data_IF_919921223880
#
_entry.id   IF_919921223880
#
_cell.length_a   1.000
_cell.length_b   1.000
_cell.length_c   1.000
_cell.angle_alpha   90.00
_cell.angle_beta   90.00
_cell.angle_gamma   90.00
#
_symmetry.space_group_name_H-M   'P 1'
#
loop_
_entity.id
_entity.type
_entity.pdbx_description
1 polymer ?
#
# COMPACT_ATOMS: atom_id res chain seq x y z
N UNK A 1 -0.53 0.01 8.72
CA UNK A 1 -1.48 0.24 9.51
C UNK A 1 -2.65 0.08 8.52
N UNK A 2 -2.82 -0.92 7.90
CA UNK A 2 -4.06 -1.46 7.18
C UNK A 2 -5.39 -1.21 7.83
N UNK A 3 -5.18 -1.24 9.08
CA UNK A 3 -6.88 -0.90 9.58
C UNK A 3 -7.62 1.07 9.30
N UNK A 4 -6.22 1.44 8.39
CA UNK A 4 -6.64 3.04 7.99
C UNK A 4 -6.94 2.88 6.72
N UNK A 5 -7.05 1.52 6.20
CA UNK A 5 -6.75 1.55 4.40
C UNK A 5 -8.44 1.13 4.58
N UNK A 6 -9.26 2.61 3.00
CA UNK A 6 -10.46 2.27 2.53
C UNK A 6 -10.67 0.91 2.08
N UNK A 7 -11.87 0.78 2.69
CA UNK A 7 -12.26 -0.76 2.61
C UNK A 7 -12.19 -1.81 3.39
N UNK A 8 -11.43 -1.34 4.66
CA UNK A 8 -10.67 -2.44 5.33
C UNK A 8 -12.39 -3.19 5.83
N UNK A 9 -12.87 -2.91 6.59
CA UNK A 9 -13.96 -3.79 6.80
C UNK A 9 -15.01 -4.35 5.74
N UNK A 10 -14.43 -4.24 4.60
CA UNK A 10 -15.80 -4.48 3.47
C UNK A 10 -15.07 -6.15 2.97
N UNK A 11 -13.70 -5.91 3.06
CA UNK A 11 -12.15 -7.05 3.04
C UNK A 11 -12.31 -8.43 4.07
N UNK A 12 -12.79 -7.79 5.37
CA UNK A 12 -12.75 -8.28 6.64
C UNK A 12 -13.98 -9.40 6.40
N UNK A 13 -15.28 -8.52 6.05
CA UNK A 13 -16.64 -9.41 6.12
C UNK A 13 -16.48 -10.13 4.94
N UNK A 14 -15.64 -10.18 3.66
CA UNK A 14 -15.56 -11.06 2.22
C UNK A 14 -14.92 -12.57 2.86
N UNK A 15 -13.29 -12.02 3.57
CA UNK A 15 -12.61 -13.41 3.95
C UNK A 15 -13.54 -14.01 4.96
N UNK A 16 -14.36 -13.02 6.26
CA UNK A 16 -15.25 -13.91 7.01
C UNK A 16 -15.93 -14.87 6.65
N UNK A 17 -16.86 -14.39 5.42
CA UNK A 17 -17.87 -15.44 4.62
C UNK A 17 -17.32 -16.53 4.02
N UNK A 18 -15.84 -16.21 3.47
CA UNK A 18 -15.47 -17.04 2.76
C UNK A 18 -14.75 -18.57 3.55
N UNK A 19 -14.11 -18.39 4.59
CA UNK A 19 -14.27 -18.93 5.66
C UNK A 19 -15.12 -20.37 6.19
N UNK A 20 -14.98 -21.68 5.72
CA UNK A 20 -15.40 -22.61 5.68
C UNK A 20 -14.87 -23.60 6.83
N UNK A 21 -15.36 -23.70 8.18
CA UNK A 21 -14.70 -24.76 8.86
C UNK A 21 -15.92 -25.67 9.26
N UNK A 22 -15.93 -26.51 9.62
CA UNK A 22 -16.81 -27.69 10.54
C UNK A 22 -15.71 -28.29 11.85
N UNK A 23 -17.09 -28.41 12.82
CA UNK A 23 -16.82 -28.65 14.60
C UNK A 23 -17.59 -27.78 14.76
N UNK A 24 -17.41 -27.52 16.59
CA UNK A 24 -17.82 -26.72 17.96
C UNK A 24 -17.84 -25.68 17.42
N UNK A 25 -19.10 -24.72 17.62
CA UNK A 25 -18.65 -23.50 17.23
C UNK A 25 -17.92 -22.70 17.87
N UNK A 26 -16.85 -22.94 19.15
CA UNK A 26 -16.00 -22.62 19.87
C UNK A 26 -14.48 -23.01 18.66
N UNK A 27 -14.60 -24.04 18.17
CA UNK A 27 -13.57 -24.34 17.14
C UNK A 27 -13.54 -23.71 16.05
N UNK A 28 -14.91 -23.74 14.96
CA UNK A 28 -15.01 -23.12 14.37
C UNK A 28 -14.56 -21.28 14.34
N UNK A 29 -14.65 -20.66 15.17
CA UNK A 29 -14.84 -19.52 15.61
C UNK A 29 -12.93 -19.18 15.53
N UNK A 30 -12.61 -20.41 16.42
CA UNK A 30 -10.87 -20.49 16.75
C UNK A 30 -10.33 -20.29 15.25
N UNK A 31 -10.86 -21.59 13.92
CA UNK A 31 -10.25 -21.24 12.71
C UNK A 31 -10.31 -20.62 11.88
N UNK A 32 -11.59 -19.60 12.32
CA UNK A 32 -11.82 -18.41 11.38
C UNK A 32 -10.76 -17.19 12.05
N UNK A 33 -10.51 -16.95 12.88
CA UNK A 33 -10.12 -16.33 13.42
C UNK A 33 -8.42 -16.20 13.17
N UNK A 34 -7.77 -18.12 13.50
CA UNK A 34 -6.72 -18.03 12.74
C UNK A 34 -6.53 -17.96 11.04
N UNK A 35 -7.34 -18.29 10.29
CA UNK A 35 -7.75 -17.80 8.92
C UNK A 35 -7.24 -16.18 8.98
N UNK A 36 -8.13 -15.53 9.55
CA UNK A 36 -7.84 -13.51 9.03
C UNK A 36 -6.67 -13.30 9.47
N UNK A 37 -5.97 -14.15 10.72
CA UNK A 37 -4.85 -13.44 11.24
C UNK A 37 -3.76 -13.16 9.82
N UNK A 38 -3.82 -14.68 9.06
CA UNK A 38 -2.72 -15.11 8.28
C UNK A 38 -2.97 -14.08 6.79
N UNK A 39 -4.44 -13.79 6.73
CA UNK A 39 -5.06 -12.85 5.48
C UNK A 39 -4.74 -11.55 6.06
N UNK A 40 -4.78 -11.40 6.85
CA UNK A 40 -4.18 -10.11 7.52
C UNK A 40 -3.23 -9.68 7.53
N UNK A 41 -2.23 -10.51 7.56
CA UNK A 41 -0.47 -10.39 7.68
C UNK A 41 0.03 -10.09 6.65
N UNK A 42 -0.24 -11.03 5.15
CA UNK A 42 -0.19 -11.28 3.68
C UNK A 42 -0.96 -9.57 3.01
N UNK A 43 -1.83 -9.20 4.00
CA UNK A 43 -2.24 -7.91 3.05
C UNK A 43 -1.66 -6.70 3.88
N UNK A 44 -1.16 -7.12 5.14
CA UNK A 44 -0.41 -6.06 5.62
C UNK A 44 1.06 -5.74 4.55
N UNK A 45 1.82 -6.70 3.98
CA UNK A 45 2.86 -7.28 3.26
C UNK A 45 2.52 -6.34 2.12
N UNK A 46 1.48 -6.82 1.40
CA UNK A 46 0.80 -6.26 -0.08
C UNK A 46 0.78 -5.23 0.24
N UNK A 47 0.19 -4.31 0.89
CA UNK A 47 -0.17 -3.18 0.88
C UNK A 47 1.18 -2.12 1.64
N UNK A 48 1.78 -2.98 2.40
CA UNK A 48 3.04 -1.69 2.52
C UNK A 48 4.19 -2.24 1.80
N UNK A 49 4.04 -3.27 1.52
CA UNK A 49 5.18 -3.72 0.58
C UNK A 49 5.15 -2.93 -1.17
N UNK A 50 3.94 -2.79 -1.24
CA UNK A 50 3.22 -1.97 -2.33
C UNK A 50 3.76 -0.38 -2.33
N UNK A 51 3.64 0.15 -1.16
CA UNK A 51 4.13 1.40 -0.95
C UNK A 51 5.00 1.97 -0.65
N UNK A 52 5.54 1.07 -0.29
CA UNK A 52 7.37 0.94 -0.25
C UNK A 52 8.24 1.02 -2.10
N UNK A 53 7.97 -0.33 -2.40
CA UNK A 53 8.34 -0.15 -3.69
C UNK A 53 7.52 1.10 -4.59
N UNK A 54 6.22 1.64 -4.70
CA UNK A 54 6.31 2.66 -5.04
C UNK A 54 6.81 3.56 -4.74
N UNK A 55 7.47 4.20 -3.54
CA UNK A 55 7.71 5.15 -2.68
C UNK A 55 9.11 5.48 -3.61
N UNK A 56 10.41 4.07 -3.42
CA UNK A 56 11.29 3.84 -4.53
C UNK A 56 10.91 4.38 -5.91
N UNK A 57 10.15 3.22 -6.35
CA UNK A 57 10.44 4.07 -7.88
C UNK A 57 9.65 5.85 -8.38
N UNK A 58 9.39 6.12 -7.45
CA UNK A 58 8.99 7.87 -7.09
C UNK A 58 10.07 8.26 -6.90
N UNK A 59 10.47 7.77 -6.31
CA UNK A 59 12.13 8.15 -5.82
C UNK A 59 13.35 8.18 -6.90
N UNK A 60 12.74 6.97 -7.81
CA UNK A 60 14.02 7.12 -9.47
C UNK A 60 13.55 7.79 -10.13
N UNK A 61 11.98 8.06 -10.38
CA UNK A 61 11.56 8.97 -11.31
C UNK A 61 12.38 10.67 -11.27
N UNK A 62 12.10 11.22 -9.74
CA UNK A 62 12.63 12.40 -8.82
C UNK A 62 14.13 12.57 -9.37
N UNK A 63 14.88 11.36 -8.95
CA UNK A 63 16.35 11.43 -9.06
C UNK A 63 16.76 11.56 -11.09
N UNK A 64 15.61 10.80 -12.09
CA UNK A 64 15.77 11.27 -13.11
C UNK A 64 15.95 12.44 -14.12
N UNK A 65 14.90 13.25 -12.75
CA UNK A 65 14.06 14.46 -13.23
C UNK A 65 15.59 15.59 -12.77
N UNK A 66 15.86 15.37 -11.58
CA UNK A 66 17.41 16.23 -11.07
C UNK A 66 18.35 15.76 -12.13
N UNK A 67 18.33 14.93 -12.66
CA UNK A 67 20.17 14.78 -13.60
C UNK A 67 19.49 15.31 -14.93
N UNK A 68 18.34 15.50 -15.85
CA UNK A 68 17.52 16.34 -16.83
C UNK A 68 17.93 17.40 -16.64
N UNK A 69 17.69 18.36 -15.94
CA UNK A 69 17.84 19.19 -15.11
C UNK A 69 19.27 20.23 -14.65
N UNK A 70 20.28 18.63 -14.54
CA UNK A 70 21.75 19.40 -14.40
C UNK A 70 22.73 19.94 -16.08
N UNK A 71 21.79 18.73 -17.13
CA UNK A 71 22.08 18.64 -18.43
C UNK A 71 21.68 19.88 -19.45
N UNK A 72 20.64 20.00 -18.90
CA UNK A 72 19.41 21.18 -19.69
C UNK A 72 18.45 21.37 -18.71
N UNK A 73 17.78 22.99 -19.15
CA UNK A 73 16.62 23.63 -18.30
C UNK A 73 15.99 22.75 -18.39
N UNK A 74 15.26 22.31 -17.47
CA UNK A 74 13.19 21.51 -17.88
C UNK A 74 12.88 22.10 -18.80
N UNK A 75 11.92 21.70 -19.45
CA UNK A 75 10.74 22.04 -20.03
C UNK A 75 9.55 22.37 -19.39
N UNK A 76 8.09 23.14 -19.37
CA UNK A 76 7.04 23.07 -18.47
C UNK A 76 6.17 22.06 -18.58
N UNK A 77 6.32 21.16 -19.75
CA UNK A 77 5.86 19.51 -19.25
C UNK A 77 6.76 18.73 -18.87
N UNK A 78 8.33 19.15 -18.33
CA UNK A 78 8.91 18.34 -17.74
C UNK A 78 8.66 18.60 -15.80
N UNK A 79 8.59 20.23 -16.16
CA UNK A 79 8.24 20.68 -14.59
C UNK A 79 6.82 19.81 -13.98
N UNK A 80 5.86 19.68 -14.87
CA UNK A 80 4.54 19.22 -14.12
C UNK A 80 4.85 17.55 -13.93
N UNK A 81 5.39 17.04 -14.62
CA UNK A 81 5.94 15.69 -14.56
C UNK A 81 7.05 15.54 -13.39
N UNK A 82 7.33 16.07 -12.88
CA UNK A 82 8.34 16.36 -11.79
C UNK A 82 7.55 16.69 -10.18
N UNK A 83 6.90 17.54 -10.73
CA UNK A 83 6.13 18.20 -9.72
C UNK A 83 5.16 17.01 -9.13
N UNK A 84 4.46 15.99 -10.17
CA UNK A 84 3.75 15.02 -9.70
C UNK A 84 4.34 13.92 -8.89
N UNK A 85 5.35 13.88 -9.50
CA UNK A 85 6.38 13.13 -9.15
C UNK A 85 6.94 12.85 -7.67
N UNK A 86 7.20 14.79 -6.69
CA UNK A 86 6.99 14.94 -5.82
C UNK A 86 6.00 15.07 -4.95
N UNK A 87 4.65 15.48 -5.92
CA UNK A 87 3.41 15.12 -4.83
C UNK A 87 2.75 13.43 -4.61
N UNK A 88 3.41 13.05 -6.34
CA UNK A 88 2.90 11.42 -5.07
C UNK A 88 4.15 10.57 -4.11
N UNK A 89 5.71 10.75 -4.33
CA UNK A 89 6.48 10.66 -3.09
C UNK A 89 6.13 10.86 -1.62
N UNK A 90 5.59 12.75 -1.47
CA UNK A 90 4.92 12.84 -0.27
C UNK A 90 3.35 12.34 -0.15
N UNK A 91 2.52 11.97 -0.53
CA UNK A 91 1.72 11.11 -0.40
C UNK A 91 1.66 9.82 0.45
N UNK A 92 2.62 9.13 -0.42
CA UNK A 92 3.62 7.66 -0.07
C UNK A 92 3.92 7.80 0.91
N UNK A 93 4.97 8.74 0.89
CA UNK A 93 5.63 8.91 2.59
C UNK A 93 4.46 9.38 3.79
N UNK A 94 3.56 9.85 3.42
CA UNK A 94 2.46 9.96 4.55
C UNK A 94 1.45 8.48 5.31
N UNK A 95 1.52 8.06 3.67
CA UNK A 95 1.25 6.70 4.04
C UNK A 95 2.00 5.55 4.81
N UNK A 96 3.11 5.58 4.37
CA UNK A 96 3.90 4.72 4.88
C UNK A 96 4.52 4.94 6.40
N UNK A 97 4.38 6.49 6.82
CA UNK A 97 4.15 6.81 8.54
C UNK A 97 3.02 6.55 9.23
N UNK A 98 2.04 6.66 8.40
CA UNK A 98 0.63 6.62 8.97
C UNK A 98 0.46 4.83 9.56
N UNK A 99 1.54 3.77 8.98
CA UNK A 99 1.16 2.43 9.07
C UNK A 99 2.28 1.84 9.77
#
# INVERSE_FOLDING_TARGET
MWLRVEGFTDKIKEWWQTYNFRGSPIFVLAKKLQALKIDLKKWNKEVLGNVSARKDATLELINYWDNVERIRPLSEEDRRSQRTARDEYSHLAILEETS
#
